data_IF_263684797651
#
_entry.id   IF_263684797651
#
_cell.length_a   1.000
_cell.length_b   1.000
_cell.length_c   1.000
_cell.angle_alpha   90.00
_cell.angle_beta   90.00
_cell.angle_gamma   90.00
#
_symmetry.space_group_name_H-M   'P 1'
#
loop_
_entity.id
_entity.type
_entity.pdbx_description
1 polymer ?
#
# COMPACT_ATOMS: atom_id res chain seq x y z
N UNK A 1 -16.10 -12.83 -0.52
CA UNK A 1 -15.45 -11.94 0.50
C UNK A 1 -15.42 -12.43 1.89
N UNK A 2 -14.64 -12.84 2.41
CA UNK A 2 -15.10 -13.00 4.21
C UNK A 2 -15.33 -11.94 4.41
N UNK A 3 -15.85 -12.02 5.64
CA UNK A 3 -16.32 -10.57 6.64
C UNK A 3 -14.51 -10.22 7.35
N UNK A 4 -13.98 -10.97 7.23
CA UNK A 4 -12.57 -10.66 7.94
C UNK A 4 -11.53 -9.98 6.64
N UNK A 5 -11.29 -10.38 5.67
CA UNK A 5 -10.88 -9.14 4.74
C UNK A 5 -11.55 -8.23 4.42
N UNK A 6 -12.91 -8.00 4.83
CA UNK A 6 -13.38 -6.32 4.88
C UNK A 6 -13.08 -5.97 6.32
N UNK A 7 -12.68 -6.42 6.96
CA UNK A 7 -12.15 -5.26 8.34
C UNK A 7 -11.08 -5.24 8.24
N UNK A 8 -10.06 -6.20 7.90
CA UNK A 8 -8.55 -5.91 7.53
C UNK A 8 -8.71 -4.16 6.87
N UNK A 9 -9.58 -4.54 5.58
CA UNK A 9 -9.64 -2.96 4.87
C UNK A 9 -10.29 -1.95 5.51
N UNK A 10 -10.99 -2.28 6.25
CA UNK A 10 -11.29 -1.00 7.40
C UNK A 10 -10.37 -0.69 8.11
N UNK A 11 -9.51 -1.61 8.40
CA UNK A 11 -8.32 -1.08 9.98
C UNK A 11 -7.32 -0.23 9.53
N UNK A 12 -7.39 0.19 8.05
CA UNK A 12 -6.23 1.32 7.66
C UNK A 12 -6.81 2.37 7.88
N UNK A 13 -5.74 3.04 7.95
CA UNK A 13 -5.93 4.69 8.46
C UNK A 13 -5.82 5.20 6.84
N UNK A 14 -6.09 6.71 6.27
CA UNK A 14 -6.31 6.87 4.97
C UNK A 14 -4.94 6.92 4.51
N UNK A 15 -3.73 7.84 5.62
CA UNK A 15 -2.36 7.42 4.77
C UNK A 15 -2.24 6.15 4.80
N UNK A 16 -2.47 5.14 5.45
CA UNK A 16 -1.21 3.89 5.19
C UNK A 16 -2.09 3.56 3.90
N UNK A 17 -3.03 3.74 3.79
CA UNK A 17 -3.88 3.57 1.79
C UNK A 17 -3.45 3.70 1.18
N UNK A 18 -3.22 5.71 1.34
CA UNK A 18 -2.38 6.25 0.27
C UNK A 18 -0.60 5.68 -0.15
N UNK A 19 -0.22 5.81 0.79
CA UNK A 19 1.11 4.71 1.14
C UNK A 19 1.34 3.66 0.34
N UNK A 20 0.06 2.73 0.37
CA UNK A 20 -0.24 1.57 -0.06
C UNK A 20 -0.14 1.73 -1.45
N UNK A 21 -0.93 2.52 -2.00
CA UNK A 21 -1.19 2.63 -3.24
C UNK A 21 -0.27 2.71 -4.08
N UNK A 22 0.91 3.85 -3.74
CA UNK A 22 2.04 3.95 -4.37
C UNK A 22 3.01 2.52 -4.47
N UNK A 23 2.86 2.10 -3.13
CA UNK A 23 3.34 0.64 -3.41
C UNK A 23 2.61 -0.28 -4.08
N UNK A 24 1.58 -0.53 -4.91
CA UNK A 24 0.96 -0.86 -5.63
C UNK A 24 1.40 -0.15 -7.27
N UNK A 25 1.95 0.81 -7.49
CA UNK A 25 2.27 1.39 -8.22
C UNK A 25 3.84 1.15 -8.92
N UNK A 26 4.40 0.70 -7.97
CA UNK A 26 5.75 -0.02 -7.86
C UNK A 26 6.76 1.27 -7.61
N UNK A 27 6.72 2.62 -6.81
CA UNK A 27 7.17 3.78 -6.63
C UNK A 27 7.63 3.20 -5.34
N UNK A 28 9.50 3.23 -5.49
CA UNK A 28 10.37 3.39 -3.98
C UNK A 28 9.66 4.29 -2.76
N UNK A 29 9.98 4.20 -1.31
CA UNK A 29 9.85 4.64 -0.49
C UNK A 29 10.01 6.26 -0.89
N UNK A 30 11.12 6.74 -1.27
CA UNK A 30 11.68 8.22 -1.93
C UNK A 30 10.75 8.95 -2.19
N UNK A 31 10.30 8.13 -3.54
CA UNK A 31 9.32 8.49 -4.52
C UNK A 31 8.17 9.04 -4.33
N UNK A 32 7.44 8.01 -3.24
CA UNK A 32 6.00 8.36 -2.05
C UNK A 32 6.72 9.20 -1.11
N UNK A 33 8.05 9.10 -0.20
CA UNK A 33 8.02 10.47 -0.17
C UNK A 33 8.04 11.73 -0.68
N UNK A 34 8.37 11.92 -1.70
CA UNK A 34 8.15 12.97 -2.73
C UNK A 34 6.85 13.47 -2.72
N UNK A 35 5.72 12.56 -3.38
CA UNK A 35 5.00 12.92 -3.71
C UNK A 35 3.78 13.25 -2.21
N UNK A 36 4.33 12.42 -1.21
CA UNK A 36 3.22 12.89 -0.39
C UNK A 36 3.63 13.79 0.75
N UNK A 37 4.87 14.24 0.21
CA UNK A 37 5.38 15.34 1.39
C UNK A 37 5.87 15.17 2.39
N UNK A 38 6.28 13.55 2.89
CA UNK A 38 6.78 13.58 4.31
C UNK A 38 7.98 13.13 3.86
N UNK A 39 8.84 12.15 5.14
CA UNK A 39 10.09 11.67 5.37
C UNK A 39 10.15 10.77 4.43
N UNK A 40 11.61 9.85 4.26
CA UNK A 40 10.98 8.18 3.80
C UNK A 40 11.30 7.03 4.95
N UNK A 41 11.50 7.87 6.36
CA UNK A 41 11.01 7.55 7.76
C UNK A 41 10.14 7.33 7.77
N UNK A 42 9.13 8.14 7.51
CA UNK A 42 7.68 7.88 7.83
C UNK A 42 6.93 7.20 6.91
N UNK A 43 7.43 7.37 5.61
CA UNK A 43 6.71 6.11 5.02
C UNK A 43 7.58 4.69 5.36
N UNK A 44 8.24 3.99 5.65
CA UNK A 44 8.64 3.01 5.87
C UNK A 44 7.70 2.58 7.43
N UNK A 45 7.46 3.45 8.35
CA UNK A 45 7.02 3.75 9.46
C UNK A 45 5.36 3.36 8.92
N UNK A 46 4.88 3.87 8.40
CA UNK A 46 3.58 3.21 7.68
C UNK A 46 3.71 2.22 7.16
N UNK A 47 4.46 1.81 6.46
CA UNK A 47 4.51 0.32 5.70
C UNK A 47 4.58 -0.77 6.98
N UNK A 48 5.35 -0.36 7.61
CA UNK A 48 5.42 -1.65 8.64
C UNK A 48 4.29 -1.91 9.60
N UNK A 49 2.80 -0.29 9.96
CA UNK A 49 2.12 -0.56 10.13
C UNK A 49 0.81 -1.13 9.12
N UNK A 50 0.93 -0.97 7.80
CA UNK A 50 0.34 -1.41 7.02
C UNK A 50 0.54 -2.99 6.91
N UNK A 51 1.77 -3.65 7.23
CA UNK A 51 2.36 -4.93 6.77
C UNK A 51 1.84 -6.00 8.02
N UNK A 52 1.69 -4.94 9.14
CA UNK A 52 1.59 -5.50 10.16
C UNK A 52 -0.20 -5.66 10.73
N UNK A 53 -0.88 -4.19 9.88
CA UNK A 53 -2.57 -4.74 9.83
C UNK A 53 -2.69 -5.99 9.00
N UNK A 54 -2.28 -5.65 7.77
CA UNK A 54 -2.48 -6.61 6.57
C UNK A 54 -1.98 -8.24 6.74
N UNK A 55 -1.01 -8.66 7.95
CA UNK A 55 -0.45 -10.01 8.51
C UNK A 55 0.31 -10.13 7.63
N UNK A 56 0.68 -9.19 6.64
CA UNK A 56 1.86 -9.32 4.81
C UNK A 56 3.13 -9.66 5.57
N UNK A 57 4.30 -10.27 5.16
CA UNK A 57 5.79 -10.63 5.52
C UNK A 57 6.37 -9.34 4.40
N UNK A 58 5.86 -9.16 3.44
CA UNK A 58 6.34 -8.15 2.25
C UNK A 58 5.79 -7.39 1.82
N UNK A 59 6.42 -6.39 1.34
CA UNK A 59 5.95 -5.69 0.40
C UNK A 59 5.15 -5.88 -0.56
N UNK A 60 5.63 -7.22 -1.47
CA UNK A 60 4.89 -7.85 -2.26
C UNK A 60 3.86 -9.00 -1.79
N UNK A 61 3.85 -8.80 -0.92
CA UNK A 61 2.71 -9.75 -0.23
C UNK A 61 1.32 -8.71 -0.01
N UNK A 62 1.95 -7.73 0.96
CA UNK A 62 0.86 -6.19 1.31
C UNK A 62 0.41 -5.80 0.06
N UNK A 63 0.76 -5.69 -0.98
CA UNK A 63 0.33 -5.20 -2.39
C UNK A 63 -0.66 -6.11 -2.98
N UNK A 64 -0.08 -7.88 -2.93
CA UNK A 64 -1.09 -9.17 -3.43
C UNK A 64 -1.95 -8.99 -2.78
N UNK A 65 -2.33 -8.56 -1.11
CA UNK A 65 -3.39 -8.93 -0.41
C UNK A 65 -4.07 -7.58 -0.35
N UNK A 66 -3.77 -6.34 -0.85
CA UNK A 66 -4.15 -5.36 -0.87
C UNK A 66 -5.19 -4.94 -2.41
N UNK A 67 -4.51 -6.19 -3.33
CA UNK A 67 -5.26 -6.15 -4.59
C UNK A 67 -6.70 -7.51 -4.17
N UNK A 68 -6.53 -8.26 -3.72
CA UNK A 68 -7.48 -9.35 -2.88
C UNK A 68 -8.56 -8.80 -2.42
N UNK A 69 -8.58 -7.92 -1.44
CA UNK A 69 -8.57 -7.56 -0.66
C UNK A 69 -9.62 -5.94 -1.25
N UNK A 70 -9.55 -5.88 -2.49
CA UNK A 70 -9.58 -4.21 -3.23
C UNK A 70 -9.76 -3.16 -2.77
N UNK A 71 -8.78 -3.07 -1.84
CA UNK A 71 -7.75 -1.82 -0.74
C UNK A 71 -7.34 -0.80 -2.28
N UNK A 72 -6.43 -0.86 -2.81
CA UNK A 72 -5.69 -1.00 -3.85
C UNK A 72 -6.55 -1.26 -5.02
N UNK A 73 -6.49 -0.64 -6.69
CA UNK A 73 -6.16 -1.51 -7.59
C UNK A 73 -5.48 -1.69 -8.42
N UNK A 74 -4.77 -2.22 -9.39
CA UNK A 74 -4.02 -2.40 -10.18
C UNK A 74 -4.05 -1.44 -11.17
N UNK A 75 -2.87 -0.51 -10.95
CA UNK A 75 -3.09 0.65 -12.42
C UNK A 75 -3.00 -0.27 -13.38
N UNK A 76 -4.19 0.43 -14.19
CA UNK A 76 -4.01 0.28 -16.02
C UNK A 76 -2.56 0.08 -16.01
N UNK A 77 -1.89 -1.05 -16.92
CA UNK A 77 -0.88 -0.82 -17.73
C UNK A 77 -0.90 0.47 -18.74
N UNK A 78 -0.56 1.51 -18.26
CA UNK A 78 -0.72 2.90 -19.14
C UNK A 78 0.71 3.24 -18.66
N UNK A 79 1.77 3.16 -17.70
CA UNK A 79 2.85 3.42 -17.35
C UNK A 79 4.15 2.90 -17.85
N UNK A 80 3.97 2.52 -19.37
CA UNK A 80 4.82 2.57 -20.05
C UNK A 80 5.63 4.18 -20.37
N UNK A 81 5.91 4.44 -19.68
CA UNK A 81 6.86 6.34 -19.96
C UNK A 81 8.08 5.98 -20.64
N UNK A 82 8.56 6.55 -21.27
CA UNK A 82 9.53 5.86 -22.38
C UNK A 82 11.10 5.60 -22.33
#
# INVERSE_FOLDING_TARGET
MSAQEKAMAASLSRREIEVLTHVALGETSKEIAGALGIGERTVNWHLERVFLKLGAGSRAEAVALALELGIVRRPHDSQTSP
#
